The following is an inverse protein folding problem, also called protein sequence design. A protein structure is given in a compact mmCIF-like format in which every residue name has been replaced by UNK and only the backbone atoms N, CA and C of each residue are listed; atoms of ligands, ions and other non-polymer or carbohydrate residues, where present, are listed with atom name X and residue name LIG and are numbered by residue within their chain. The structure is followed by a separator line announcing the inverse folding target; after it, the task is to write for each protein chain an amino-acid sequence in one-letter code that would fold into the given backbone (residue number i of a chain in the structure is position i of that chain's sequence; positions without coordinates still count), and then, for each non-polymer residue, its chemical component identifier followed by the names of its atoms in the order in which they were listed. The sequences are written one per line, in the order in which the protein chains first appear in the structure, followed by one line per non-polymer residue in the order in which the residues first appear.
data_IF_429906425658
#
_entry.id   IF_429906425658
#
_cell.length_a   1.000
_cell.length_b   1.000
_cell.length_c   1.000
_cell.angle_alpha   90.00
_cell.angle_beta   90.00
_cell.angle_gamma   90.00
#
_symmetry.space_group_name_H-M   'P 1'
#
loop_
_entity.id
_entity.type
_entity.pdbx_description
1 polymer ?
#
# COMPACT_ATOMS: atom_id res chain seq x y z
N UNK A 1 14.57 1.31 7.59
CA UNK A 1 13.99 0.34 6.66
C UNK A 1 12.15 0.56 6.92
N UNK A 2 11.36 0.77 5.48
CA UNK A 2 9.97 0.38 5.86
C UNK A 2 10.03 -1.03 5.40
N UNK A 3 9.29 -1.93 6.03
CA UNK A 3 9.01 -3.14 5.88
C UNK A 3 7.43 -3.41 5.31
N UNK A 4 7.43 -4.29 4.05
CA UNK A 4 6.10 -3.38 3.44
C UNK A 4 5.13 -5.21 3.91
N UNK A 5 3.91 -5.15 4.28
CA UNK A 5 2.75 -5.39 4.76
C UNK A 5 2.75 -6.87 3.93
N UNK A 6 3.36 -8.02 4.25
CA UNK A 6 2.70 -9.26 3.75
C UNK A 6 1.32 -9.71 4.61
N UNK A 7 0.89 -10.65 4.08
CA UNK A 7 -0.47 -11.08 4.91
C UNK A 7 -0.77 -11.41 6.23
N UNK A 8 0.45 -11.71 6.50
CA UNK A 8 0.35 -11.74 8.21
C UNK A 8 -0.10 -10.37 8.74
N UNK A 9 1.09 -9.64 8.65
CA UNK A 9 0.88 -8.33 9.22
C UNK A 9 -0.73 -7.45 8.30
N UNK A 10 -1.23 -7.56 7.48
CA UNK A 10 -2.47 -7.19 6.67
C UNK A 10 -3.16 -7.82 7.78
N UNK A 11 -3.61 -9.10 7.76
CA UNK A 11 -4.84 -9.47 8.89
C UNK A 11 -4.56 -9.08 10.53
N UNK A 12 -3.35 -8.83 10.72
CA UNK A 12 -2.83 -8.24 12.50
C UNK A 12 -3.23 -6.82 12.29
N UNK A 13 -3.15 -6.27 11.22
CA UNK A 13 -3.90 -4.60 11.01
C UNK A 13 -5.13 -4.27 11.06
N UNK A 14 -5.70 -5.11 10.17
CA UNK A 14 -7.39 -5.04 10.10
C UNK A 14 -7.80 -5.94 11.38
N UNK A 15 -7.37 -6.44 11.99
CA UNK A 15 -8.06 -6.91 13.30
C UNK A 15 -7.56 -5.53 14.54
N UNK A 16 -6.33 -5.09 14.62
CA UNK A 16 -6.02 -4.17 15.57
C UNK A 16 -6.70 -2.62 15.21
N UNK A 17 -7.35 -3.09 14.00
CA UNK A 17 -8.09 -1.73 13.49
C UNK A 17 -9.50 -1.83 13.12
N UNK A 18 -10.15 -2.92 13.77
CA UNK A 18 -11.47 -3.10 13.48
C UNK A 18 -12.08 -3.37 12.23
N UNK A 19 -10.97 -3.51 11.63
CA UNK A 19 -11.77 -3.14 9.58
C UNK A 19 -11.94 -4.62 9.69
N UNK A 20 -12.65 -5.02 8.62
CA UNK A 20 -13.39 -5.99 7.60
C UNK A 20 -13.08 -5.41 5.92
N UNK A 21 -12.90 -6.11 5.16
CA UNK A 21 -12.77 -5.89 3.88
C UNK A 21 -14.39 -6.28 3.75
N UNK A 22 -14.90 -5.24 3.00
CA UNK A 22 -16.03 -5.12 2.36
C UNK A 22 -16.05 -5.17 0.66
N UNK A 23 -16.96 -6.55 0.30
CA UNK A 23 -16.96 -6.39 -1.02
C UNK A 23 -17.85 -5.16 -2.04
N UNK A 24 -18.85 -4.52 -1.00
CA UNK A 24 -19.32 -3.70 -1.30
C UNK A 24 -19.03 -2.58 -1.89
N UNK A 25 -17.44 -2.03 -1.57
CA UNK A 25 -16.54 -0.89 -2.11
C UNK A 25 -15.34 -1.38 -2.65
N UNK A 26 -15.42 -2.77 -3.37
CA UNK A 26 -14.52 -3.27 -3.46
C UNK A 26 -13.09 -3.28 -2.77
N UNK A 27 -13.05 -3.37 -1.92
CA UNK A 27 -11.71 -3.92 -1.01
C UNK A 27 -11.36 -4.93 -1.40
N UNK A 28 -10.02 -4.74 -1.41
CA UNK A 28 -8.97 -6.02 -1.68
C UNK A 28 -7.65 -5.28 -1.08
N UNK A 29 -6.57 -5.84 -0.27
CA UNK A 29 -5.15 -5.40 0.24
C UNK A 29 -4.16 -6.20 -0.37
N UNK A 30 -3.34 -5.46 -1.10
CA UNK A 30 -2.12 -5.59 -2.00
C UNK A 30 -1.37 -6.58 -0.81
N UNK A 31 -1.26 -7.67 -0.21
CA UNK A 31 -0.25 -8.20 0.76
C UNK A 31 1.25 -9.35 0.07
N UNK A 32 1.01 -8.41 -1.19
CA UNK A 32 2.50 -9.13 -1.92
C UNK A 32 3.78 -8.34 -2.61
N UNK A 33 4.50 -7.71 -1.25
CA UNK A 33 5.59 -6.81 -1.56
C UNK A 33 6.44 -7.29 -2.95
N UNK A 34 6.49 -7.93 -4.04
CA UNK A 34 7.43 -7.92 -5.28
C UNK A 34 5.92 -7.17 -6.04
N UNK A 35 4.60 -7.28 -5.71
CA UNK A 35 3.29 -6.79 -7.07
C UNK A 35 3.38 -5.43 -5.99
N UNK A 36 3.71 -5.07 -4.97
CA UNK A 36 3.83 -3.36 -4.41
C UNK A 36 5.24 -2.72 -5.18
N UNK A 37 6.24 -3.68 -5.27
CA UNK A 37 7.33 -2.88 -5.99
C UNK A 37 7.46 -3.17 -7.33
N UNK A 38 6.91 -3.69 -8.23
CA UNK A 38 6.31 -3.87 -9.97
C UNK A 38 5.27 -2.67 -10.07
N UNK A 39 3.91 -2.33 -8.78
CA UNK A 39 3.59 -1.23 -9.37
C UNK A 39 4.63 0.46 -9.40
N UNK A 40 5.07 0.42 -8.05
CA UNK A 40 5.82 1.89 -7.87
C UNK A 40 6.66 1.61 -9.13
N UNK A 41 7.41 0.91 -9.48
CA UNK A 41 8.41 0.70 -11.14
C UNK A 41 7.70 0.84 -12.18
N UNK A 42 6.05 0.76 -12.27
CA UNK A 42 5.22 0.86 -13.13
C UNK A 42 5.30 2.00 -13.45
N UNK A 43 4.69 2.55 -12.38
CA UNK A 43 4.66 4.61 -12.10
C UNK A 43 5.57 5.06 -13.07
N UNK A 44 6.59 4.72 -12.90
CA UNK A 44 8.01 5.61 -13.93
C UNK A 44 8.01 7.25 -13.17
N UNK A 45 7.61 6.98 -12.02
CA UNK A 45 7.82 8.45 -10.88
C UNK A 45 9.02 9.05 -11.37
N UNK A 46 9.18 10.90 -11.45
CA UNK A 46 10.14 11.01 -10.52
C UNK A 46 10.41 11.30 -9.28
N UNK A 47 12.37 11.34 -8.91
CA UNK A 47 12.45 11.31 -7.53
C UNK A 47 11.88 12.56 -7.08
N UNK A 48 11.06 12.18 -5.48
CA UNK A 48 10.70 13.11 -4.82
C UNK A 48 9.07 14.06 -5.21
N UNK A 49 8.78 13.12 -6.48
CA UNK A 49 7.35 13.27 -7.05
C UNK A 49 6.24 12.86 -6.04
N UNK A 50 5.19 13.93 -6.00
CA UNK A 50 4.17 13.89 -5.17
C UNK A 50 3.19 12.83 -5.77
N UNK A 51 2.44 11.74 -5.12
CA UNK A 51 1.52 10.90 -5.79
C UNK A 51 0.27 11.27 -5.09
N UNK A 52 -0.64 10.95 -5.63
CA UNK A 52 -2.42 11.01 -5.16
C UNK A 52 -2.46 9.34 -5.00
N UNK A 53 -2.97 9.24 -3.91
CA UNK A 53 -3.21 7.45 -3.69
C UNK A 53 -4.75 7.35 -3.58
N UNK A 54 -5.55 7.26 -4.32
CA UNK A 54 -6.92 6.66 -4.64
C UNK A 54 -7.37 5.31 -3.86
N UNK A 55 -7.67 5.56 -2.47
CA UNK A 55 -8.10 4.03 -2.04
C UNK A 55 -6.71 3.53 -1.34
N UNK A 56 -5.79 3.81 -0.40
CA UNK A 56 -4.61 3.38 -0.10
C UNK A 56 -4.51 2.21 0.68
N UNK A 57 -6.93 1.41 1.59
CA UNK A 57 -6.71 0.54 2.17
C UNK A 57 -5.84 0.77 3.38
N UNK A 58 -5.26 -0.59 3.54
CA UNK A 58 -4.43 -0.67 4.62
C UNK A 58 -2.90 -0.42 4.66
N UNK A 59 -2.48 0.54 3.48
CA UNK A 59 -1.26 1.33 2.95
C UNK A 59 -0.14 0.53 2.57
N UNK A 60 -0.15 -0.88 1.82
CA UNK A 60 0.40 -1.31 1.01
C UNK A 60 1.26 -0.85 0.06
N UNK A 61 0.83 -0.07 -0.80
CA UNK A 61 0.97 1.05 -1.96
C UNK A 61 1.72 1.85 -1.25
N UNK A 62 0.75 2.66 -0.32
CA UNK A 62 1.59 3.79 0.48
C UNK A 62 2.98 3.76 1.11
N UNK A 63 3.37 2.41 1.13
CA UNK A 63 4.66 2.20 2.22
C UNK A 63 5.78 2.04 0.76
N UNK A 64 5.21 1.70 -0.36
CA UNK A 64 6.17 1.35 -1.26
C UNK A 64 6.37 2.43 -2.08
N UNK A 65 5.44 3.87 -1.95
CA UNK A 65 5.68 4.78 -2.61
C UNK A 65 6.82 5.70 -1.47
N UNK A 66 6.31 5.63 -0.34
CA UNK A 66 7.36 6.21 1.04
C UNK A 66 8.58 5.75 0.60
N UNK A 67 8.71 4.45 0.76
CA UNK A 67 10.46 3.80 0.43
C UNK A 67 10.98 4.08 -0.48
N UNK A 68 10.22 4.54 -1.62
CA UNK A 68 11.53 5.12 -3.11
C UNK A 68 11.41 6.87 -2.84
N UNK A 69 10.57 7.35 -1.68
CA UNK A 69 10.94 8.63 -1.66
C UNK A 69 9.93 9.69 -1.79
N UNK A 70 8.77 8.96 -2.06
CA UNK A 70 7.76 9.76 -3.16
C UNK A 70 6.78 9.99 -2.10
N UNK A 71 6.58 11.75 -1.72
CA UNK A 71 5.77 12.12 -0.62
C UNK A 71 4.23 11.54 -1.57
N UNK A 72 3.50 11.25 -0.43
CA UNK A 72 1.92 10.74 -1.03
C UNK A 72 0.41 11.27 -0.08
N UNK A 73 -0.28 11.72 -0.84
CA UNK A 73 -1.38 13.08 -0.59
C UNK A 73 -2.54 11.40 -0.56
#
# INVERSE_FOLDING_TARGET
MVTLLGATEIRALAERLDVSPTKKWGQNFVHDANTVRKIVLAAKLHDGESVVEVGPGLGSLTLGLLEQGHPVI
#
